data_IF_225107499366
#
_entry.id   IF_225107499366
#
_cell.length_a   1.000
_cell.length_b   1.000
_cell.length_c   1.000
_cell.angle_alpha   90.00
_cell.angle_beta   90.00
_cell.angle_gamma   90.00
#
_symmetry.space_group_name_H-M   'P 1'
#
loop_
_entity.id
_entity.type
_entity.pdbx_description
1 polymer ?
#
# COMPACT_ATOMS: atom_id res chain seq x y z
N UNK A 1 14.69 -5.80 11.21
CA UNK A 1 14.09 -7.11 10.01
C UNK A 1 14.49 -6.77 8.55
N UNK A 2 14.25 -5.17 8.37
CA UNK A 2 14.68 -4.59 7.31
C UNK A 2 15.93 -4.82 6.85
N UNK A 3 16.74 -3.62 8.16
CA UNK A 3 18.61 -3.91 7.78
C UNK A 3 18.70 -4.72 8.35
N UNK A 4 18.76 -6.24 8.18
CA UNK A 4 19.21 -7.61 8.89
C UNK A 4 18.42 -8.61 8.42
N UNK A 5 18.53 -8.81 6.90
CA UNK A 5 17.76 -10.35 6.84
C UNK A 5 18.59 -11.36 7.32
N UNK A 6 17.52 -12.64 7.63
CA UNK A 6 18.42 -13.44 7.78
C UNK A 6 19.14 -13.80 9.35
N UNK A 7 19.04 -12.71 10.31
CA UNK A 7 19.16 -12.70 11.45
C UNK A 7 18.21 -13.51 12.59
N UNK A 8 19.15 -14.19 13.41
CA UNK A 8 18.65 -14.96 13.67
C UNK A 8 18.16 -14.93 15.45
N UNK A 9 17.27 -14.66 16.09
CA UNK A 9 16.95 -14.01 17.66
C UNK A 9 15.82 -14.66 18.45
N UNK A 10 15.77 -14.23 19.71
CA UNK A 10 14.72 -15.04 20.51
C UNK A 10 13.31 -14.54 20.95
N UNK A 11 12.56 -14.49 20.43
CA UNK A 11 11.37 -14.00 20.95
C UNK A 11 10.51 -14.75 21.68
N UNK A 12 9.96 -14.27 22.62
CA UNK A 12 8.78 -15.60 23.60
C UNK A 12 9.36 -16.61 23.60
N UNK A 13 10.46 -16.95 23.91
CA UNK A 13 11.08 -18.50 24.09
C UNK A 13 10.77 -19.09 22.41
N UNK A 14 10.73 -18.34 21.51
CA UNK A 14 10.69 -19.31 19.86
C UNK A 14 12.28 -18.41 19.65
N UNK A 15 12.65 -18.88 18.63
CA UNK A 15 14.13 -19.02 18.09
C UNK A 15 12.86 -18.17 16.24
N UNK A 16 13.22 -17.26 15.83
CA UNK A 16 12.74 -16.45 15.04
C UNK A 16 13.86 -16.08 13.95
N UNK A 17 13.87 -16.33 12.44
CA UNK A 17 14.82 -15.40 12.01
C UNK A 17 14.34 -14.63 11.10
N UNK A 18 14.38 -13.43 10.90
CA UNK A 18 14.14 -12.46 10.25
C UNK A 18 13.97 -12.86 8.67
N UNK A 19 12.92 -12.78 7.88
CA UNK A 19 12.76 -12.93 6.44
C UNK A 19 13.38 -11.77 5.68
N UNK A 20 13.52 -11.97 4.94
CA UNK A 20 14.15 -11.04 3.51
C UNK A 20 12.48 -10.66 2.86
N UNK A 21 12.98 -9.31 2.75
CA UNK A 21 11.50 -8.66 2.73
C UNK A 21 12.07 -7.81 1.65
N UNK A 22 10.91 -8.53 0.49
CA UNK A 22 11.36 -7.82 -1.15
C UNK A 22 9.96 -6.81 -1.17
N UNK A 23 8.99 -6.29 -0.55
CA UNK A 23 7.85 -5.70 -0.70
C UNK A 23 7.45 -4.99 0.77
N UNK A 24 7.55 -3.31 0.84
CA UNK A 24 6.43 -3.06 1.97
C UNK A 24 5.31 -2.50 1.34
N UNK A 25 4.14 -2.59 1.77
CA UNK A 25 2.96 -2.13 1.48
C UNK A 25 2.16 -1.42 3.06
N UNK A 26 2.59 -0.13 3.04
CA UNK A 26 1.93 0.34 3.91
C UNK A 26 0.55 1.24 3.82
N UNK A 27 -0.33 1.08 4.93
CA UNK A 27 -1.80 2.08 4.40
C UNK A 27 -1.51 2.52 5.87
N UNK A 28 -2.12 3.62 6.31
CA UNK A 28 -2.19 5.10 7.07
C UNK A 28 -1.11 4.67 7.92
N UNK A 29 -0.23 5.68 7.12
CA UNK A 29 1.30 6.54 7.71
C UNK A 29 1.42 7.30 8.90
N UNK A 30 1.95 6.20 9.98
CA UNK A 30 2.05 6.89 11.15
C UNK A 30 3.56 6.06 11.55
N UNK A 31 4.13 5.81 10.71
CA UNK A 31 6.05 5.85 10.77
C UNK A 31 6.18 6.57 11.46
N UNK A 32 6.10 6.39 12.84
CA UNK A 32 6.89 7.17 13.72
C UNK A 32 8.53 6.89 14.01
N UNK A 33 9.83 6.77 13.50
CA UNK A 33 10.58 6.02 13.98
C UNK A 33 11.19 7.13 14.69
N UNK A 34 12.15 5.93 16.14
CA UNK A 34 12.64 6.73 17.45
C UNK A 34 14.03 7.61 16.48
N UNK A 35 14.19 7.00 15.48
CA UNK A 35 15.40 7.24 15.00
C UNK A 35 15.49 6.92 13.40
N UNK A 36 15.54 8.25 12.71
CA UNK A 36 15.22 8.41 11.45
C UNK A 36 16.58 7.98 10.29
N UNK A 37 17.63 8.17 11.19
CA UNK A 37 18.76 7.14 10.01
C UNK A 37 19.00 6.21 10.07
N UNK A 38 18.20 4.85 10.53
CA UNK A 38 17.67 3.53 10.60
C UNK A 38 16.45 3.74 9.49
N UNK A 39 14.98 4.36 9.91
CA UNK A 39 13.93 4.50 8.86
C UNK A 39 14.80 4.55 7.76
N UNK A 40 15.90 5.42 7.05
CA UNK A 40 16.09 5.97 6.02
C UNK A 40 16.79 4.47 5.43
N UNK A 41 17.82 4.00 6.39
CA UNK A 41 18.97 2.62 5.82
C UNK A 41 18.01 1.51 5.64
N UNK A 42 16.78 1.16 6.33
CA UNK A 42 15.39 -0.24 6.52
C UNK A 42 15.22 0.29 5.08
N UNK A 43 14.48 1.61 4.86
CA UNK A 43 14.07 1.91 3.71
C UNK A 43 14.60 1.79 2.29
N UNK A 44 15.47 1.12 2.53
CA UNK A 44 16.27 1.14 1.29
C UNK A 44 17.04 -0.38 0.66
N UNK A 45 16.04 -1.17 1.47
CA UNK A 45 16.48 -2.72 1.45
C UNK A 45 15.37 -3.59 1.01
N UNK A 46 13.93 -2.98 0.76
CA UNK A 46 12.92 -3.61 -0.04
C UNK A 46 13.46 -3.56 -1.71
N UNK A 47 13.26 -4.44 -2.35
CA UNK A 47 12.81 -3.97 -3.89
C UNK A 47 11.75 -3.02 -4.30
N UNK A 48 10.71 -3.12 -3.33
CA UNK A 48 9.60 -2.00 -4.04
C UNK A 48 9.26 -1.80 -2.15
N UNK A 49 8.25 0.37 -1.93
CA UNK A 49 8.11 0.44 -0.84
C UNK A 49 6.72 1.29 -1.52
N UNK A 50 5.37 0.30 -1.23
CA UNK A 50 4.30 1.52 -1.59
C UNK A 50 3.65 1.68 -0.47
N UNK A 51 3.30 3.25 -0.65
CA UNK A 51 2.42 4.07 0.33
C UNK A 51 1.11 4.28 0.06
N UNK A 52 0.32 4.13 1.05
CA UNK A 52 -1.12 4.49 0.89
C UNK A 52 -1.15 5.95 1.98
N UNK A 53 -1.19 6.88 0.99
CA UNK A 53 -1.07 7.78 2.27
C UNK A 53 -2.13 9.21 1.58
N UNK A 54 -2.60 10.16 2.66
CA UNK A 54 -4.14 10.98 1.88
C UNK A 54 -3.14 12.35 1.85
N UNK A 55 -1.72 12.10 2.21
CA UNK A 55 -1.55 13.34 1.91
C UNK A 55 0.21 13.33 1.62
N UNK A 56 0.76 14.30 0.98
CA UNK A 56 2.52 13.78 0.76
C UNK A 56 3.04 14.32 2.57
N UNK A 57 3.38 12.92 2.73
CA UNK A 57 4.13 12.62 3.99
C UNK A 57 5.71 12.12 4.09
N UNK A 58 6.32 12.60 4.86
CA UNK A 58 7.95 12.21 5.23
C UNK A 58 8.38 10.62 4.62
N UNK A 59 7.20 9.43 4.24
CA UNK A 59 7.07 8.24 4.80
C UNK A 59 6.85 8.01 3.29
N UNK A 60 6.09 8.70 2.61
CA UNK A 60 5.74 8.89 0.95
C UNK A 60 7.01 9.64 0.30
N UNK A 61 7.55 10.37 0.49
CA UNK A 61 9.29 10.42 -0.12
C UNK A 61 10.33 9.38 -0.33
N UNK A 62 10.12 8.54 0.45
CA UNK A 62 10.75 7.25 0.35
C UNK A 62 10.35 6.26 -0.20
N UNK A 63 8.91 5.99 -0.64
CA UNK A 63 8.07 5.11 -1.09
C UNK A 63 8.35 5.21 -3.01
N UNK A 64 8.47 3.99 -3.64
CA UNK A 64 8.27 4.11 -5.06
C UNK A 64 6.59 4.34 -5.66
N UNK A 65 6.00 4.20 -4.93
CA UNK A 65 4.79 3.78 -5.34
C UNK A 65 4.00 4.21 -4.63
N UNK A 66 3.63 6.08 -4.36
CA UNK A 66 2.33 6.58 -3.30
C UNK A 66 1.30 6.30 -4.08
N UNK A 67 -0.04 5.94 -3.17
CA UNK A 67 -1.63 5.57 -3.91
C UNK A 67 -1.94 6.75 -3.05
N UNK A 68 -2.81 7.17 -3.30
CA UNK A 68 -3.67 8.33 -3.13
C UNK A 68 -4.63 7.17 -2.30
N UNK A 69 -4.61 7.69 -0.96
CA UNK A 69 -5.73 7.21 -0.36
C UNK A 69 -6.95 8.47 0.00
N UNK A 70 -8.23 8.37 -0.24
CA UNK A 70 -9.26 9.26 0.15
C UNK A 70 -9.10 9.33 1.83
N UNK A 71 -9.20 10.79 1.73
CA UNK A 71 -9.19 11.14 3.29
C UNK A 71 -10.05 10.35 4.29
N UNK A 72 -9.82 9.90 5.44
CA UNK A 72 -10.22 9.35 6.83
C UNK A 72 -11.07 10.37 7.01
N UNK A 73 -11.09 11.40 6.64
CA UNK A 73 -11.93 12.64 7.38
C UNK A 73 -12.94 13.52 6.48
N UNK A 74 -12.82 12.63 5.63
CA UNK A 74 -14.25 12.42 4.85
C UNK A 74 -15.18 11.65 4.99
N UNK A 75 -14.65 9.94 5.23
CA UNK A 75 -15.19 8.77 6.06
C UNK A 75 -15.40 9.13 7.37
N UNK A 76 -14.71 9.71 7.96
CA UNK A 76 -15.35 9.93 9.77
C UNK A 76 -16.47 11.18 9.38
N UNK A 77 -16.53 11.98 8.60
CA UNK A 77 -17.53 12.11 8.44
C UNK A 77 -19.20 11.86 7.69
N UNK A 78 -19.02 10.33 7.46
CA UNK A 78 -19.49 9.64 6.62
C UNK A 78 -20.01 8.97 7.40
N UNK A 79 -19.02 7.86 8.56
CA UNK A 79 -19.42 7.49 9.52
C UNK A 79 -19.66 7.76 10.74
N UNK A 80 -19.69 9.32 10.91
CA UNK A 80 -20.33 10.07 12.01
C UNK A 80 -21.74 10.39 11.69
N UNK A 81 -22.09 10.29 10.11
CA UNK A 81 -23.45 10.35 9.84
C UNK A 81 -24.30 9.24 9.35
N UNK A 82 -23.19 8.36 8.98
CA UNK A 82 -23.84 6.93 9.11
C UNK A 82 -23.49 5.89 10.09
N UNK A 83 -24.30 6.36 11.31
CA UNK A 83 -24.70 4.96 12.01
C UNK A 83 -25.55 4.49 11.45
N UNK A 84 -25.70 3.73 10.39
CA UNK A 84 -26.57 3.15 9.25
C UNK A 84 -26.30 1.78 9.29
N UNK A 85 -27.00 0.70 9.27
CA UNK A 85 -26.81 -0.65 9.35
C UNK A 85 -26.84 -1.08 8.23
N UNK A 86 -25.47 -1.48 7.43
CA UNK A 86 -25.56 -1.49 5.87
C UNK A 86 -24.36 -1.23 5.37
N UNK A 87 -23.04 -1.58 6.08
CA UNK A 87 -21.66 -1.68 4.93
C UNK A 87 -21.51 -2.30 4.70
N UNK A 88 -22.39 -2.94 3.44
CA UNK A 88 -21.91 -4.62 2.70
C UNK A 88 -20.82 -4.21 1.47
N UNK A 89 -21.17 -3.24 0.78
CA UNK A 89 -20.12 -2.97 0.11
C UNK A 89 -18.46 -3.18 0.65
N UNK A 90 -17.91 -1.94 1.35
CA UNK A 90 -16.95 -2.63 2.10
C UNK A 90 -16.40 -4.00 2.20
N UNK A 91 -17.27 -4.62 2.53
CA UNK A 91 -17.10 -6.57 2.94
C UNK A 91 -16.95 -6.81 1.63
N UNK A 92 -17.70 -6.68 0.82
CA UNK A 92 -17.35 -7.63 -0.41
C UNK A 92 -15.99 -6.72 -1.32
N UNK A 93 -16.19 -5.62 -0.88
CA UNK A 93 -14.65 -5.22 -1.93
C UNK A 93 -13.02 -5.41 -1.20
N UNK A 94 -13.41 -5.81 0.05
CA UNK A 94 -12.42 -6.56 1.06
C UNK A 94 -12.16 -8.41 0.38
N UNK A 95 -13.34 -8.85 0.39
CA UNK A 95 -13.31 -9.95 0.31
C UNK A 95 -12.62 -10.30 -1.25
N UNK A 96 -13.20 -9.55 -2.24
CA UNK A 96 -12.90 -9.83 -3.42
C UNK A 96 -11.13 -9.43 -3.82
N UNK A 97 -10.30 -8.27 -3.01
CA UNK A 97 -9.34 -8.16 -3.34
C UNK A 97 -8.60 -9.53 -2.77
N UNK A 98 -8.67 -10.10 -1.29
CA UNK A 98 -8.35 -11.48 -1.08
C UNK A 98 -7.99 -12.34 -2.01
N UNK A 99 -9.50 -12.79 -2.67
CA UNK A 99 -9.56 -14.03 -3.91
C UNK A 99 -8.98 -13.81 -5.02
N UNK A 100 -8.26 -11.88 -5.43
CA UNK A 100 -7.74 -11.84 -6.52
C UNK A 100 -5.60 -12.43 -5.87
N UNK A 101 -5.40 -11.64 -4.88
CA UNK A 101 -4.34 -12.17 -4.54
C UNK A 101 -3.97 -13.78 -4.05
N UNK A 102 -5.12 -14.37 -3.83
CA UNK A 102 -5.09 -15.96 -3.74
C UNK A 102 -4.88 -16.00 -5.25
N UNK A 103 -5.70 -16.08 -6.49
CA UNK A 103 -5.78 -16.58 -7.70
C UNK A 103 -5.93 -15.47 -8.53
N UNK A 104 -5.06 -14.91 -8.79
CA UNK A 104 -5.24 -13.97 -9.93
C UNK A 104 -5.67 -13.76 -11.18
N UNK A 105 -5.20 -14.94 -11.69
CA UNK A 105 -5.85 -15.75 -12.75
C UNK A 105 -7.21 -15.95 -13.03
N UNK A 106 -7.68 -16.83 -11.58
CA UNK A 106 -8.83 -16.64 -11.80
C UNK A 106 -9.97 -15.75 -11.09
N UNK A 107 -9.43 -15.07 -10.46
CA UNK A 107 -10.44 -13.75 -10.25
C UNK A 107 -9.57 -12.30 -10.33
N UNK A 108 -9.45 -11.92 -12.10
CA UNK A 108 -9.18 -10.58 -12.07
C UNK A 108 -10.00 -9.44 -12.15
N UNK A 109 -8.98 -8.62 -11.54
CA UNK A 109 -9.42 -7.14 -11.25
C UNK A 109 -10.24 -6.63 -12.54
N UNK A 110 -10.98 -5.57 -12.18
CA UNK A 110 -11.54 -4.86 -13.16
C UNK A 110 -11.20 -3.77 -14.29
N UNK A 111 -9.52 -4.50 -14.48
CA UNK A 111 -9.00 -3.80 -15.22
C UNK A 111 -8.40 -3.96 -16.40
N UNK A 112 -8.03 -3.57 -17.69
CA UNK A 112 -7.66 -4.16 -18.53
C UNK A 112 -6.68 -5.19 -18.74
N UNK A 113 -6.03 -5.61 -17.82
CA UNK A 113 -4.65 -6.09 -17.79
C UNK A 113 -5.36 -7.37 -16.61
N UNK A 114 -6.53 -7.34 -15.77
CA UNK A 114 -7.00 -8.00 -15.05
C UNK A 114 -6.52 -8.18 -14.06
N UNK A 115 -5.56 -7.81 -13.83
CA UNK A 115 -4.04 -6.54 -12.56
C UNK A 115 -4.21 -5.43 -12.24
N UNK A 116 -3.47 -5.31 -11.15
CA UNK A 116 -3.20 -4.06 -10.00
C UNK A 116 -2.61 -3.47 -11.63
N UNK A 117 -2.90 -1.90 -12.32
CA UNK A 117 -2.46 -1.48 -13.20
C UNK A 117 -1.66 -0.62 -12.55
N UNK A 118 -0.42 -0.27 -12.80
CA UNK A 118 0.50 1.37 -12.11
C UNK A 118 0.33 2.49 -13.34
N UNK A 119 0.01 2.28 -14.34
CA UNK A 119 0.18 2.79 -15.70
C UNK A 119 -1.48 2.70 -16.07
N UNK A 120 -1.95 3.84 -17.23
CA UNK A 120 -3.26 3.79 -16.98
C UNK A 120 -3.04 4.68 -19.05
N UNK A 121 -2.84 3.46 -19.96
CA UNK A 121 -2.72 4.06 -21.43
C UNK A 121 -3.77 4.76 -21.78
N UNK A 122 -4.86 4.11 -21.38
CA UNK A 122 -6.22 5.11 -21.87
C UNK A 122 -6.06 6.52 -21.28
N UNK A 123 -6.14 6.98 -20.34
CA UNK A 123 -5.90 8.27 -19.68
C UNK A 123 -4.43 9.01 -20.36
N UNK A 124 -3.65 8.26 -20.82
CA UNK A 124 -2.22 8.64 -21.61
C UNK A 124 -2.74 9.06 -22.45
N UNK A 125 -3.30 8.58 -23.54
CA UNK A 125 -3.98 8.88 -24.86
C UNK A 125 -4.70 9.79 -25.08
N UNK A 126 -5.42 10.09 -23.76
CA UNK A 126 -5.96 11.81 -23.59
C UNK A 126 -4.74 12.75 -23.93
N UNK A 127 -3.61 12.69 -23.80
CA UNK A 127 -2.72 13.78 -23.86
C UNK A 127 -2.93 14.93 -22.88
N UNK A 128 -3.03 15.22 -22.07
CA UNK A 128 -3.04 16.23 -21.17
C UNK A 128 -1.97 16.51 -20.63
N UNK A 129 -1.77 17.67 -20.27
CA UNK A 129 -0.30 18.19 -20.51
C UNK A 129 -0.15 18.09 -18.72
N UNK A 130 -1.36 17.81 -17.88
CA UNK A 130 -1.06 17.81 -16.15
C UNK A 130 -1.30 16.45 -15.41
N UNK A 131 -2.05 15.17 -16.33
CA UNK A 131 -2.33 14.32 -16.27
C UNK A 131 -2.14 13.22 -17.34
N UNK A 132 -0.69 12.47 -17.04
CA UNK A 132 -0.44 11.66 -18.18
C UNK A 132 -0.64 10.62 -17.65
N UNK A 133 -0.53 8.91 -18.08
CA UNK A 133 -0.60 7.44 -17.51
C UNK A 133 0.06 7.28 -16.56
N UNK A 134 1.11 8.21 -15.54
CA UNK A 134 2.00 7.99 -14.60
C UNK A 134 2.02 6.25 -14.14
N UNK A 135 2.79 5.65 -14.04
CA UNK A 135 4.22 6.11 -13.15
C UNK A 135 5.57 6.26 -13.82
N UNK A 136 5.59 7.27 -13.92
CA UNK A 136 6.85 7.64 -14.49
C UNK A 136 8.00 7.57 -13.15
#
# INVERSE_FOLDING_TARGET
MLESPGRVFQLNGATIRYPDIGLVYLVADTANPQNFNHLRAAWASPETVVCHASSWTPTSRFADIVCATEWIAHLSQRALKERTPGNRALKETAESFERFLSAPETYPLKTPSGKVELFSKTIADFGYQDCGGHPA
#
